data_IF_066046153455
#
_entry.id   IF_066046153455
#
_cell.length_a   1.000
_cell.length_b   1.000
_cell.length_c   1.000
_cell.angle_alpha   90.00
_cell.angle_beta   90.00
_cell.angle_gamma   90.00
#
_symmetry.space_group_name_H-M   'P 1'
#
loop_
_entity.id
_entity.type
_entity.pdbx_description
1 polymer ?
#
# COMPACT_ATOMS: atom_id res chain seq x y z
N UNK A 1 -14.83 -10.90 -51.92
CA UNK A 1 -15.66 -11.89 -52.79
C UNK A 1 -17.02 -11.98 -51.61
N UNK A 2 -18.67 -11.93 -52.12
CA UNK A 2 -19.72 -11.71 -51.11
C UNK A 2 -19.32 -12.78 -50.58
N UNK A 3 -19.95 -12.83 -49.21
CA UNK A 3 -20.28 -14.44 -48.44
C UNK A 3 -21.64 -14.73 -48.06
N UNK A 4 -22.50 -15.18 -49.27
CA UNK A 4 -23.35 -15.42 -48.59
C UNK A 4 -24.74 -14.46 -47.81
N UNK A 5 -24.01 -13.06 -48.40
CA UNK A 5 -24.35 -12.22 -47.31
C UNK A 5 -24.17 -11.30 -46.28
N UNK A 6 -23.86 -12.13 -45.93
CA UNK A 6 -22.92 -11.82 -44.27
C UNK A 6 -21.63 -10.49 -44.01
N UNK A 7 -21.72 -10.05 -45.56
CA UNK A 7 -20.62 -8.94 -45.83
C UNK A 7 -21.72 -7.94 -46.94
N UNK A 8 -22.69 -7.98 -46.38
CA UNK A 8 -23.23 -7.25 -47.05
C UNK A 8 -23.33 -5.61 -46.08
N UNK A 9 -23.25 -4.41 -46.89
CA UNK A 9 -22.83 -2.93 -46.50
C UNK A 9 -21.90 -3.23 -45.83
N UNK A 10 -22.02 -2.51 -44.43
CA UNK A 10 -20.90 -2.47 -43.74
C UNK A 10 -20.08 -3.59 -42.51
N UNK A 11 -21.11 -4.58 -42.77
CA UNK A 11 -20.99 -5.71 -42.04
C UNK A 11 -19.66 -6.31 -42.14
N UNK A 12 -19.33 -7.15 -41.27
CA UNK A 12 -17.62 -7.53 -41.50
C UNK A 12 -17.69 -9.43 -40.89
N UNK A 13 -17.26 -10.21 -41.66
CA UNK A 13 -17.49 -11.42 -41.45
C UNK A 13 -16.19 -11.78 -40.69
N UNK A 14 -15.65 -12.59 -39.52
CA UNK A 14 -14.56 -12.48 -39.37
C UNK A 14 -14.95 -14.42 -38.67
N UNK A 15 -13.24 -14.82 -39.15
CA UNK A 15 -13.07 -16.04 -38.72
C UNK A 15 -13.22 -16.07 -37.24
N UNK A 16 -13.30 -17.37 -36.79
CA UNK A 16 -13.37 -17.86 -35.74
C UNK A 16 -11.83 -18.36 -35.08
N UNK A 17 -10.74 -18.14 -35.43
CA UNK A 17 -9.78 -18.05 -35.83
C UNK A 17 -8.90 -16.39 -34.83
N UNK A 18 -9.59 -15.62 -35.59
CA UNK A 18 -9.45 -14.32 -34.82
C UNK A 18 -9.63 -14.48 -33.00
N UNK A 19 -11.03 -15.17 -32.98
CA UNK A 19 -11.40 -15.19 -31.52
C UNK A 19 -10.36 -16.07 -30.77
N UNK A 20 -10.28 -17.32 -31.59
CA UNK A 20 -9.14 -18.40 -30.97
C UNK A 20 -7.37 -18.18 -30.40
N UNK A 21 -7.37 -17.08 -31.71
CA UNK A 21 -5.93 -15.84 -31.63
C UNK A 21 -5.55 -14.78 -30.61
N UNK A 22 -6.82 -15.07 -30.23
CA UNK A 22 -7.30 -13.89 -29.16
C UNK A 22 -6.47 -12.23 -29.66
N UNK A 23 -6.98 -11.86 -31.19
CA UNK A 23 -6.07 -11.19 -31.91
C UNK A 23 -7.11 -9.70 -31.58
N UNK A 24 -7.93 -9.65 -31.29
CA UNK A 24 -8.65 -8.76 -31.01
C UNK A 24 -9.44 -8.31 -29.61
N UNK A 25 -8.39 -9.51 -28.44
CA UNK A 25 -8.85 -9.06 -27.13
C UNK A 25 -8.25 -7.51 -26.40
N UNK A 26 -9.44 -7.24 -25.75
CA UNK A 26 -9.10 -5.84 -24.71
C UNK A 26 -9.13 -5.59 -23.59
N UNK A 27 -7.99 -5.63 -23.00
CA UNK A 27 -8.17 -5.35 -21.20
C UNK A 27 -8.37 -3.76 -21.19
N UNK A 28 -9.43 -4.13 -20.08
CA UNK A 28 -10.42 -2.59 -19.59
C UNK A 28 -10.00 -3.31 -18.19
N UNK A 29 -9.51 -1.85 -17.62
CA UNK A 29 -9.78 -1.73 -16.17
C UNK A 29 -10.51 -0.57 -15.80
N UNK A 30 -11.44 -1.17 -15.01
CA UNK A 30 -12.49 0.27 -14.50
C UNK A 30 -12.34 -0.01 -12.95
N UNK A 31 -12.75 1.71 -12.76
CA UNK A 31 -12.47 1.55 -11.64
C UNK A 31 -13.62 1.73 -10.57
N UNK A 32 -14.31 1.18 -9.55
CA UNK A 32 -15.17 1.79 -8.56
C UNK A 32 -15.13 2.05 -7.03
N UNK A 33 -15.85 2.82 -7.00
CA UNK A 33 -15.49 3.88 -5.69
C UNK A 33 -16.74 3.76 -4.96
N UNK A 34 -16.57 3.70 -3.62
CA UNK A 34 -17.33 3.51 -2.66
C UNK A 34 -17.34 4.34 -1.48
N UNK A 35 -18.00 5.18 -0.58
CA UNK A 35 -17.36 5.92 0.50
C UNK A 35 -18.72 5.34 1.53
N UNK A 36 -18.10 5.05 2.90
CA UNK A 36 -19.39 5.48 3.63
C UNK A 36 -19.07 6.81 4.67
N UNK A 37 -20.35 7.18 4.87
CA UNK A 37 -20.89 8.54 5.05
C UNK A 37 -21.44 8.70 6.87
N UNK A 38 -21.00 9.80 7.37
CA UNK A 38 -21.86 10.02 8.70
C UNK A 38 -23.19 10.59 8.22
N UNK A 39 -24.36 10.08 8.35
CA UNK A 39 -25.96 9.68 8.29
C UNK A 39 -26.40 10.44 10.23
N UNK A 40 -27.77 11.19 9.38
CA UNK A 40 -28.37 11.85 10.61
C UNK A 40 -28.40 10.64 11.96
N UNK A 41 -28.78 9.24 11.02
CA UNK A 41 -29.16 8.32 11.76
C UNK A 41 -27.96 7.38 12.34
N UNK A 42 -27.05 8.01 11.91
CA UNK A 42 -25.88 7.18 12.51
C UNK A 42 -24.73 6.87 11.47
N UNK A 43 -23.19 6.69 11.65
CA UNK A 43 -22.39 6.49 11.01
C UNK A 43 -22.51 5.22 9.75
N UNK A 44 -22.35 5.38 8.83
CA UNK A 44 -22.58 4.21 7.87
C UNK A 44 -20.89 3.38 8.06
N UNK A 45 -20.86 1.91 7.97
CA UNK A 45 -19.56 1.35 8.53
C UNK A 45 -19.88 0.09 7.26
N UNK A 46 -18.19 -0.29 6.69
CA UNK A 46 -17.88 -1.35 6.09
C UNK A 46 -17.59 -2.52 6.42
N UNK A 47 -18.32 -3.45 6.09
CA UNK A 47 -18.11 -4.77 7.51
C UNK A 47 -18.61 -5.86 6.44
N UNK A 48 -18.18 -7.05 6.71
CA UNK A 48 -18.95 -8.58 6.13
C UNK A 48 -19.66 -8.74 6.84
N UNK A 49 -20.57 -7.90 8.00
CA UNK A 49 -21.71 -8.43 8.74
C UNK A 49 -23.14 -7.43 7.59
N UNK A 50 -23.23 -8.43 6.55
CA UNK A 50 -24.22 -7.69 5.80
C UNK A 50 -25.16 -8.09 6.34
N UNK A 51 -26.60 -7.44 6.15
CA UNK A 51 -28.05 -7.95 6.63
C UNK A 51 -28.54 -8.96 5.84
N UNK A 52 -29.18 -10.16 5.52
CA UNK A 52 -29.79 -10.84 3.99
C UNK A 52 -29.06 -11.21 3.24
N UNK A 53 -27.47 -11.41 3.45
CA UNK A 53 -26.97 -11.88 2.48
C UNK A 53 -26.60 -13.54 3.05
N UNK A 54 -26.09 -14.23 2.05
CA UNK A 54 -25.71 -15.72 1.82
C UNK A 54 -24.04 -15.82 2.23
N UNK A 55 -23.87 -16.81 2.83
CA UNK A 55 -22.45 -17.28 2.91
C UNK A 55 -21.82 -16.70 1.72
N UNK A 56 -22.53 -17.60 0.61
CA UNK A 56 -22.22 -17.74 -0.80
C UNK A 56 -21.37 -16.42 -1.54
N UNK A 57 -21.96 -15.07 -1.09
CA UNK A 57 -21.99 -13.93 -1.58
C UNK A 57 -20.97 -13.14 -0.85
N UNK A 58 -20.77 -13.70 0.62
CA UNK A 58 -19.44 -13.12 1.67
C UNK A 58 -18.48 -14.07 1.29
N UNK A 59 -18.13 -15.22 0.47
CA UNK A 59 -16.93 -15.70 -0.01
C UNK A 59 -15.59 -15.12 -0.31
N UNK A 60 -16.17 -13.87 -0.94
CA UNK A 60 -14.99 -13.08 -1.93
C UNK A 60 -14.36 -12.06 -0.81
N UNK A 61 -15.23 -11.33 0.45
CA UNK A 61 -14.74 -10.49 1.24
C UNK A 61 -13.98 -10.76 2.42
N UNK A 62 -13.16 -10.04 2.71
CA UNK A 62 -12.69 -10.21 3.90
C UNK A 62 -13.14 -9.96 5.03
N UNK A 63 -12.34 -10.09 5.95
CA UNK A 63 -12.93 -9.99 7.64
C UNK A 63 -13.20 -8.41 7.56
N UNK A 64 -12.79 -7.56 7.22
CA UNK A 64 -13.15 -5.96 6.99
C UNK A 64 -14.23 -5.81 5.97
N UNK A 65 -14.50 -6.42 5.56
CA UNK A 65 -15.73 -6.66 4.25
C UNK A 65 -15.75 -6.15 3.09
N UNK A 66 -13.83 -6.28 2.91
CA UNK A 66 -13.80 -6.09 1.27
C UNK A 66 -12.95 -7.17 0.38
N UNK A 67 -12.94 -7.11 -1.23
CA UNK A 67 -12.90 -8.34 -2.00
C UNK A 67 -11.32 -8.53 -1.97
N UNK A 68 -11.25 -9.94 -1.96
CA UNK A 68 -9.85 -9.98 -2.14
C UNK A 68 -9.29 -9.90 -3.50
N UNK A 69 -7.84 -9.37 -3.52
CA UNK A 69 -7.20 -8.96 -5.01
C UNK A 69 -7.00 -10.37 -5.52
N UNK A 70 -7.12 -10.29 -6.52
CA UNK A 70 -7.21 -12.28 -7.56
C UNK A 70 -8.57 -12.73 -7.41
N UNK A 71 -9.56 -11.88 -6.82
CA UNK A 71 -11.17 -12.68 -6.73
C UNK A 71 -11.43 -12.67 -8.00
N UNK A 72 -11.87 -13.14 -8.37
CA UNK A 72 -12.44 -13.25 -9.85
C UNK A 72 -14.21 -13.15 -9.73
N UNK A 73 -14.81 -12.10 -9.82
CA UNK A 73 -16.13 -11.33 -9.32
C UNK A 73 -17.29 -11.41 -10.82
N UNK A 74 -18.35 -11.86 -10.74
CA UNK A 74 -19.37 -11.22 -11.94
C UNK A 74 -20.48 -10.35 -11.10
N UNK A 75 -21.09 -10.21 -12.04
CA UNK A 75 -22.47 -8.97 -11.47
C UNK A 75 -23.33 -9.66 -10.89
N UNK A 76 -23.64 -8.73 -9.93
CA UNK A 76 -23.82 -8.93 -8.58
C UNK A 76 -23.11 -8.95 -7.07
N UNK A 77 -22.07 -9.61 -7.54
CA UNK A 77 -21.38 -10.02 -6.21
C UNK A 77 -20.74 -8.98 -6.02
N UNK A 78 -20.42 -8.64 -4.45
CA UNK A 78 -20.41 -7.86 -3.75
C UNK A 78 -19.01 -7.71 -3.33
N UNK A 79 -18.15 -6.27 -4.08
CA UNK A 79 -16.90 -5.91 -4.05
C UNK A 79 -16.42 -4.86 -2.78
N UNK A 80 -17.51 -4.33 -1.45
CA UNK A 80 -17.00 -3.67 -0.52
C UNK A 80 -18.39 -4.12 -0.02
N UNK A 81 -18.66 -4.55 1.31
CA UNK A 81 -19.37 -4.69 2.04
C UNK A 81 -19.90 -3.20 2.67
N UNK A 82 -21.28 -2.63 2.56
CA UNK A 82 -21.34 -1.11 3.31
C UNK A 82 -22.43 -1.40 3.63
N UNK A 83 -22.83 -1.00 5.08
CA UNK A 83 -23.82 -1.22 6.03
C UNK A 83 -24.15 0.47 6.66
N UNK A 84 -25.68 0.71 5.98
CA UNK A 84 -26.39 1.87 6.74
C UNK A 84 -27.30 1.74 8.16
N UNK A 85 -27.53 2.37 9.11
CA UNK A 85 -27.92 2.47 10.19
C UNK A 85 -29.69 2.67 9.57
N UNK A 86 -30.65 2.03 9.68
CA UNK A 86 -31.93 2.59 9.19
C UNK A 86 -32.84 3.17 10.35
N UNK A 87 -33.36 4.04 10.33
CA UNK A 87 -34.28 4.78 10.76
C UNK A 87 -35.50 3.99 11.76
N UNK A 88 -35.94 3.92 13.23
CA UNK A 88 -36.91 2.83 13.40
C UNK A 88 -38.32 3.19 12.48
N UNK A 89 -38.82 2.51 11.89
CA UNK A 89 -39.88 1.98 11.34
C UNK A 89 -40.77 1.07 11.35
N UNK A 90 -41.92 1.78 11.40
CA UNK A 90 -42.70 0.45 12.21
C UNK A 90 -43.22 -0.32 11.91
N UNK A 91 -42.73 -1.40 12.79
CA UNK A 91 -42.90 -2.88 12.32
C UNK A 91 -44.32 -3.52 12.06
N UNK A 92 -44.32 -4.31 11.30
CA UNK A 92 -45.84 -5.28 11.43
C UNK A 92 -46.14 -5.91 12.15
N UNK A 93 -47.50 -6.73 12.21
CA UNK A 93 -47.45 -7.52 14.01
C UNK A 93 -46.65 -8.68 13.52
N UNK A 94 -46.64 -8.60 12.34
CA UNK A 94 -46.14 -9.93 12.06
C UNK A 94 -44.49 -10.32 12.24
N UNK A 95 -44.08 -8.97 11.95
CA UNK A 95 -42.59 -8.93 12.24
C UNK A 95 -42.32 -8.73 13.66
N UNK A 96 -42.75 -8.35 14.38
CA UNK A 96 -43.11 -8.12 16.10
C UNK A 96 -43.16 -9.56 16.43
N UNK A 97 -44.52 -10.34 16.14
CA UNK A 97 -44.70 -11.56 16.57
C UNK A 97 -42.84 -12.39 16.46
N UNK A 98 -42.49 -12.12 15.16
CA UNK A 98 -41.36 -12.94 14.68
C UNK A 98 -40.28 -12.83 15.93
N UNK A 99 -39.75 -11.21 15.71
CA UNK A 99 -38.73 -10.96 16.65
C UNK A 99 -38.79 -11.31 18.40
N UNK A 100 -40.29 -11.70 18.75
CA UNK A 100 -40.79 -11.95 19.74
C UNK A 100 -40.41 -13.45 20.09
N UNK A 101 -40.19 -14.05 18.84
CA UNK A 101 -40.46 -15.80 18.93
C UNK A 101 -38.83 -15.85 19.13
N UNK A 102 -38.22 -15.57 17.73
CA UNK A 102 -36.74 -16.09 17.70
C UNK A 102 -35.85 -14.97 18.48
N UNK A 103 -36.14 -13.87 19.04
CA UNK A 103 -34.92 -12.88 19.75
C UNK A 103 -34.05 -11.98 18.66
N UNK A 104 -34.16 -12.69 17.25
CA UNK A 104 -33.89 -12.06 16.24
C UNK A 104 -33.53 -10.56 16.46
N UNK A 105 -32.41 -10.07 16.57
CA UNK A 105 -32.02 -8.58 16.45
C UNK A 105 -32.34 -8.05 14.94
N UNK A 106 -33.19 -7.70 14.63
CA UNK A 106 -33.84 -7.05 13.39
C UNK A 106 -32.64 -5.95 13.09
N UNK A 107 -32.12 -6.50 12.24
CA UNK A 107 -30.96 -5.93 11.83
C UNK A 107 -31.36 -4.15 11.59
N UNK A 108 -30.77 -3.43 12.76
CA UNK A 108 -30.85 -1.98 12.24
C UNK A 108 -29.98 -1.23 11.26
N UNK A 109 -29.64 -1.87 10.69
CA UNK A 109 -28.75 -1.63 9.72
C UNK A 109 -29.41 -2.51 8.02
N UNK A 110 -29.32 -1.33 7.07
CA UNK A 110 -29.20 -1.96 5.42
C UNK A 110 -28.22 -2.06 4.86
N UNK A 111 -28.40 -3.06 3.73
CA UNK A 111 -27.11 -3.39 3.07
C UNK A 111 -27.41 -2.25 2.11
N UNK A 112 -26.47 -1.69 1.56
CA UNK A 112 -25.93 -0.47 0.53
C UNK A 112 -24.62 -0.67 -0.08
N UNK A 113 -24.18 -1.98 0.26
CA UNK A 113 -22.81 -2.37 -0.25
C UNK A 113 -22.62 -1.89 -1.98
N UNK A 114 -21.19 -2.00 -2.39
CA UNK A 114 -20.98 -1.81 -3.73
C UNK A 114 -20.96 -3.67 -4.39
N UNK A 115 -21.69 -3.45 -5.43
CA UNK A 115 -21.79 -4.46 -5.72
C UNK A 115 -21.65 -4.41 -7.25
N UNK A 116 -20.39 -5.55 -8.27
CA UNK A 116 -20.36 -5.19 -9.44
C UNK A 116 -21.52 -5.37 -10.41
N UNK A 117 -21.66 -4.16 -11.14
CA UNK A 117 -22.58 -4.00 -12.38
C UNK A 117 -22.85 -4.83 -13.31
N UNK A 118 -24.34 -5.25 -13.54
CA UNK A 118 -24.79 -6.12 -14.56
C UNK A 118 -23.81 -6.20 -15.90
N UNK A 119 -23.40 -7.31 -16.42
CA UNK A 119 -22.64 -6.86 -17.63
C UNK A 119 -20.90 -6.96 -17.64
N UNK A 120 -20.53 -6.68 -16.13
CA UNK A 120 -19.14 -6.29 -15.22
C UNK A 120 -18.99 -7.86 -15.20
N UNK A 121 -17.86 -8.55 -15.80
CA UNK A 121 -16.73 -9.64 -15.02
C UNK A 121 -15.87 -9.36 -15.07
N UNK A 122 -14.88 -9.74 -14.31
CA UNK A 122 -13.66 -9.90 -14.58
C UNK A 122 -12.93 -9.92 -13.44
N UNK A 123 -11.40 -9.92 -13.16
CA UNK A 123 -10.83 -10.37 -11.55
C UNK A 123 -10.48 -8.45 -11.07
N UNK A 124 -10.26 -8.90 -9.63
CA UNK A 124 -10.03 -7.90 -8.69
C UNK A 124 -8.38 -7.70 -8.78
N UNK A 125 -8.08 -6.64 -9.26
CA UNK A 125 -6.75 -5.95 -9.56
C UNK A 125 -5.56 -5.41 -8.59
N UNK A 126 -6.65 -4.25 -8.41
CA UNK A 126 -6.38 -3.57 -6.15
C UNK A 126 -7.38 -2.79 -6.17
N UNK A 127 -6.73 -2.74 -4.64
CA UNK A 127 -7.95 -1.97 -3.81
C UNK A 127 -7.22 -1.22 -3.05
N UNK A 128 -7.67 -0.11 -2.75
CA UNK A 128 -7.30 1.31 -2.46
C UNK A 128 -8.14 1.85 -0.83
N UNK A 129 -7.85 1.33 0.30
CA UNK A 129 -8.65 2.32 1.38
C UNK A 129 -8.18 3.38 2.04
N UNK A 130 -8.76 4.30 1.72
CA UNK A 130 -8.87 5.73 2.69
C UNK A 130 -9.47 5.89 3.93
N UNK A 131 -8.87 5.82 4.77
CA UNK A 131 -9.31 5.89 6.41
C UNK A 131 -9.26 7.99 6.38
N UNK A 132 -10.37 8.53 7.06
CA UNK A 132 -9.91 9.60 7.78
C UNK A 132 -9.22 9.59 9.07
N UNK A 133 -8.37 11.00 9.16
CA UNK A 133 -7.79 10.75 10.06
C UNK A 133 -8.92 11.09 11.81
N UNK A 134 -8.83 10.19 12.86
CA UNK A 134 -9.38 9.87 13.99
C UNK A 134 -10.71 9.26 13.94
N UNK A 135 -10.40 8.45 12.56
CA UNK A 135 -11.53 6.96 12.86
C UNK A 135 -10.76 6.10 13.07
N UNK A 136 -11.27 4.80 13.70
CA UNK A 136 -10.43 3.08 14.30
C UNK A 136 -10.03 2.76 12.67
N UNK A 137 -8.73 2.53 12.82
CA UNK A 137 -8.36 1.63 11.16
C UNK A 137 -8.65 0.29 11.96
N UNK A 138 -9.10 -0.48 10.71
CA UNK A 138 -9.38 -1.87 10.41
C UNK A 138 -8.08 -2.48 10.63
N UNK A 139 -7.83 -3.64 11.03
CA UNK A 139 -6.94 -4.51 10.96
C UNK A 139 -5.81 -4.89 9.72
N UNK A 140 -6.72 -4.73 8.41
CA UNK A 140 -6.09 -5.01 7.19
C UNK A 140 -5.51 -3.55 6.99
N UNK A 141 -5.81 -2.26 7.37
CA UNK A 141 -5.19 -0.85 7.15
C UNK A 141 -4.07 -0.86 7.85
N UNK A 142 -4.21 -1.57 9.35
CA UNK A 142 -2.61 -1.32 9.87
C UNK A 142 -1.89 -1.84 9.60
N UNK A 143 -2.32 -3.32 8.55
CA UNK A 143 -1.26 -4.46 8.36
C UNK A 143 -0.68 -4.08 7.59
N UNK A 144 -1.39 -2.71 6.46
CA UNK A 144 -0.78 -2.11 5.46
C UNK A 144 -0.04 -0.89 5.66
N UNK A 145 0.13 -0.29 6.95
CA UNK A 145 0.39 1.02 6.92
C UNK A 145 2.08 0.67 7.59
N UNK A 146 2.03 -1.19 8.46
CA UNK A 146 2.85 -1.10 8.59
C UNK A 146 4.21 -1.41 8.29
N UNK A 147 3.41 -2.53 7.16
CA UNK A 147 4.80 -2.54 6.01
C UNK A 147 4.62 -1.68 4.98
N UNK A 148 3.68 -0.78 5.01
CA UNK A 148 4.71 0.40 4.30
C UNK A 148 6.14 1.67 5.10
N UNK A 149 5.59 1.18 6.51
CA UNK A 149 6.60 2.07 7.37
C UNK A 149 7.68 0.84 7.09
N UNK A 150 7.47 -0.60 7.41
CA UNK A 150 9.20 -1.48 7.36
C UNK A 150 9.91 -1.37 6.06
N UNK A 151 8.89 -0.69 4.56
CA UNK A 151 9.64 -0.75 3.72
C UNK A 151 10.49 0.24 3.79
N UNK A 152 10.22 1.60 3.98
CA UNK A 152 10.59 3.00 4.22
C UNK A 152 11.46 2.90 4.55
N UNK A 153 11.60 2.27 6.08
CA UNK A 153 12.89 2.32 6.85
C UNK A 153 13.77 1.33 6.36
N UNK A 154 13.61 0.49 5.82
CA UNK A 154 14.22 -0.21 5.35
C UNK A 154 15.57 0.25 4.22
N UNK A 155 14.13 1.19 3.16
CA UNK A 155 14.89 2.09 2.21
C UNK A 155 16.07 2.98 2.86
N UNK A 156 15.56 3.91 3.73
CA UNK A 156 15.96 4.71 4.73
C UNK A 156 17.35 3.98 5.35
N UNK A 157 17.53 2.94 6.04
CA UNK A 157 18.44 2.23 6.17
C UNK A 157 19.17 1.86 5.13
N UNK A 158 19.09 1.50 3.80
CA UNK A 158 20.04 1.13 2.64
C UNK A 158 20.96 2.40 2.33
N UNK A 159 19.92 3.43 2.53
CA UNK A 159 20.54 5.19 1.91
C UNK A 159 21.15 5.40 2.59
N UNK A 160 20.96 4.65 4.19
CA UNK A 160 21.96 5.57 5.19
C UNK A 160 23.39 4.97 4.89
N UNK A 161 23.28 3.44 4.86
CA UNK A 161 24.37 2.64 4.07
C UNK A 161 25.63 2.96 3.61
N UNK A 162 25.08 3.50 1.99
CA UNK A 162 24.93 3.87 0.91
C UNK A 162 26.03 5.08 1.42
N UNK A 163 25.36 6.32 1.87
CA UNK A 163 26.30 7.23 2.51
C UNK A 163 26.80 7.65 3.18
N UNK A 164 27.23 6.77 4.54
CA UNK A 164 28.14 6.53 5.36
C UNK A 164 29.43 5.78 4.72
N UNK A 165 28.51 4.53 3.82
CA UNK A 165 29.96 4.15 3.05
C UNK A 165 30.87 5.11 2.32
N UNK A 166 29.86 5.91 1.22
CA UNK A 166 30.58 6.69 0.44
C UNK A 166 31.75 8.15 0.92
N UNK A 167 30.73 8.45 2.38
CA UNK A 167 31.10 9.28 3.51
C UNK A 167 32.53 8.79 3.82
N UNK A 168 32.82 7.77 4.60
CA UNK A 168 33.81 7.21 5.28
C UNK A 168 34.76 6.59 4.13
N UNK A 169 34.39 6.54 3.07
CA UNK A 169 35.51 6.06 1.83
C UNK A 169 36.53 7.08 1.31
N UNK A 170 35.74 8.40 1.22
CA UNK A 170 35.92 9.66 1.09
C UNK A 170 37.02 10.43 2.15
N UNK A 171 36.61 10.24 3.57
CA UNK A 171 37.52 10.06 4.41
C UNK A 171 38.83 9.54 4.22
N UNK A 172 38.65 8.07 4.40
CA UNK A 172 39.72 7.69 4.37
C UNK A 172 40.85 8.33 3.22
N UNK A 173 40.14 8.45 1.68
CA UNK A 173 40.90 8.68 0.64
C UNK A 173 42.02 9.88 1.25
N UNK A 174 41.50 10.56 2.01
CA UNK A 174 41.64 12.41 2.24
C UNK A 174 42.41 11.82 3.45
N UNK A 175 42.33 11.37 4.56
CA UNK A 175 42.85 11.37 5.71
C UNK A 175 44.26 10.71 5.76
N UNK A 176 44.85 9.42 4.49
CA UNK A 176 45.70 8.58 4.12
C UNK A 176 47.02 9.29 3.69
N UNK A 177 48.04 9.10 4.33
CA UNK A 177 49.48 9.90 4.04
C UNK A 177 49.77 11.30 4.96
N UNK A 178 48.43 11.70 5.63
CA UNK A 178 48.62 13.13 5.88
C UNK A 178 48.93 13.23 7.63
N UNK A 179 49.59 14.37 8.02
CA UNK A 179 49.90 14.03 9.06
C UNK A 179 48.74 14.49 10.28
N UNK A 180 48.98 13.81 11.32
CA UNK A 180 47.92 14.66 12.75
C UNK A 180 47.89 15.70 13.09
N UNK A 181 47.36 16.55 13.41
CA UNK A 181 47.08 17.50 14.18
C UNK A 181 46.65 17.53 15.72
N UNK A 182 45.44 16.80 15.16
CA UNK A 182 44.39 16.29 16.89
C UNK A 182 43.49 15.30 16.34
N UNK A 183 43.39 14.31 17.42
CA UNK A 183 42.70 13.15 17.25
C UNK A 183 41.57 12.51 18.42
N UNK A 184 41.31 11.21 18.31
CA UNK A 184 40.67 10.83 19.47
C UNK A 184 41.36 10.16 20.12
N UNK A 185 41.27 9.75 21.73
CA UNK A 185 42.32 8.97 22.73
C UNK A 185 43.03 7.45 21.88
N UNK A 186 44.21 7.54 21.74
CA UNK A 186 44.85 6.90 20.99
C UNK A 186 45.92 7.45 20.34
N UNK A 187 45.98 8.38 19.56
CA UNK A 187 46.24 8.59 18.13
C UNK A 187 46.94 9.63 18.49
N UNK A 188 48.59 9.90 18.40
CA UNK A 188 49.92 10.66 17.99
C UNK A 188 49.73 11.61 17.41
N UNK A 189 49.82 13.00 18.31
CA UNK A 189 49.84 13.84 17.36
C UNK A 189 51.48 14.06 16.71
N UNK A 190 51.48 14.37 15.36
CA UNK A 190 52.97 14.50 14.23
C UNK A 190 52.70 12.93 13.90
N UNK A 191 51.90 12.13 14.14
CA UNK A 191 52.13 10.85 13.05
C UNK A 191 51.44 11.04 11.75
N UNK A 192 51.84 10.19 11.27
CA UNK A 192 51.11 9.83 9.80
C UNK A 192 50.44 9.12 9.90
N UNK A 193 49.17 9.52 9.21
CA UNK A 193 48.25 8.02 8.84
C UNK A 193 48.03 7.07 8.00
N UNK A 194 48.45 5.87 8.56
CA UNK A 194 48.55 4.94 7.55
C UNK A 194 47.42 3.85 8.17
N UNK A 195 47.22 2.95 6.89
CA UNK A 195 46.29 1.88 7.30
C UNK A 195 45.81 1.22 8.27
N UNK A 196 46.95 0.60 9.58
CA UNK A 196 46.65 -0.12 10.84
C UNK A 196 46.67 1.54 11.31
N UNK A 197 46.87 2.50 11.58
CA UNK A 197 45.80 3.46 12.52
C UNK A 197 44.53 4.05 12.00
N UNK A 198 44.29 3.60 10.84
CA UNK A 198 42.89 3.77 10.60
C UNK A 198 41.88 2.61 10.84
N UNK A 199 42.36 1.12 10.97
CA UNK A 199 41.71 -0.03 11.24
C UNK A 199 41.38 0.04 12.47
N UNK A 200 42.60 0.84 13.43
CA UNK A 200 41.76 0.53 15.05
C UNK A 200 41.38 1.62 15.49
N UNK A 201 40.24 2.58 14.60
CA UNK A 201 39.48 3.49 15.18
C UNK A 201 38.24 3.18 14.62
N UNK A 202 37.05 3.34 15.36
CA UNK A 202 35.36 3.10 14.52
C UNK A 202 35.30 4.29 13.93
N UNK A 203 34.17 4.21 12.55
CA UNK A 203 34.62 5.19 11.34
C UNK A 203 33.59 6.45 12.01
N UNK A 204 33.07 6.57 12.87
CA UNK A 204 32.54 7.89 13.78
C UNK A 204 33.92 8.61 14.57
N UNK A 205 34.63 7.63 15.03
CA UNK A 205 36.23 8.39 15.41
C UNK A 205 36.79 9.00 14.54
N UNK A 206 36.79 8.66 13.44
CA UNK A 206 37.54 9.31 12.14
C UNK A 206 37.28 10.67 11.40
N UNK A 207 36.14 11.13 12.06
CA UNK A 207 35.27 12.01 12.19
C UNK A 207 35.76 13.41 12.91
N UNK A 208 36.81 12.56 14.35
CA UNK A 208 37.81 13.50 14.88
C UNK A 208 39.10 14.11 15.04
N UNK A 209 39.67 13.41 13.90
CA UNK A 209 41.23 13.64 13.20
C UNK A 209 41.18 15.04 12.43
N UNK A 210 41.96 15.73 12.90
CA UNK A 210 42.39 16.93 12.46
C UNK A 210 43.39 16.90 11.97
N UNK A 211 43.60 17.27 10.44
CA UNK A 211 45.30 17.09 10.10
C UNK A 211 45.85 18.57 9.69
N UNK A 212 47.05 18.70 9.59
CA UNK A 212 48.42 19.82 9.54
C UNK A 212 48.21 20.81 8.40
N UNK A 213 47.71 19.89 7.49
CA UNK A 213 47.67 20.50 5.87
C UNK A 213 46.24 21.51 5.61
N UNK A 214 46.37 23.19 5.94
CA UNK A 214 45.22 23.77 6.08
C UNK A 214 44.41 23.28 4.66
N UNK A 215 44.57 22.72 3.09
CA UNK A 215 43.97 22.59 2.19
C UNK A 215 42.91 21.43 2.61
N UNK A 216 43.82 20.44 3.48
CA UNK A 216 43.05 19.21 3.26
C UNK A 216 42.17 19.53 4.41
N UNK A 217 42.10 20.05 5.83
CA UNK A 217 41.45 20.71 6.55
C UNK A 217 39.89 20.82 6.01
N UNK A 218 39.84 22.14 5.31
CA UNK A 218 39.24 22.67 4.59
C UNK A 218 38.24 21.85 3.57
N UNK A 219 39.11 20.86 2.97
CA UNK A 219 38.19 19.70 2.21
C UNK A 219 37.37 18.70 3.46
N UNK A 220 38.14 18.51 4.59
CA UNK A 220 37.90 17.60 5.49
C UNK A 220 36.23 17.89 6.16
N UNK A 221 36.45 19.92 6.53
CA UNK A 221 35.49 20.51 7.04
C UNK A 221 34.40 20.81 6.21
N UNK A 222 34.42 20.73 4.61
CA UNK A 222 33.14 20.95 3.89
C UNK A 222 32.64 19.99 3.73
N UNK A 223 33.40 18.24 3.98
CA UNK A 223 32.98 17.21 3.63
C UNK A 223 31.87 16.72 4.81
N UNK A 224 32.50 17.16 6.12
CA UNK A 224 31.50 17.25 7.36
C UNK A 224 30.45 17.89 7.43
N UNK A 225 29.94 19.14 6.87
CA UNK A 225 28.55 19.84 6.51
C UNK A 225 27.81 18.78 5.51
N UNK A 226 28.44 18.59 4.69
CA UNK A 226 27.48 17.83 3.45
C UNK A 226 26.70 16.36 4.18
N UNK A 227 26.72 16.23 5.78
CA UNK A 227 25.83 15.17 5.79
C UNK A 227 25.19 16.05 7.19
#
# INVERSE_FOLDING_TARGET
MPWNGYNFEDSILISERIVSEDVFTSIHIEEFEVMARDTKLGQEDITRDIPNVGEEALKNLDEAGIVYIGAEVKAGDILVGKVTPKGESPMTPEEKLLRAIFGEKASDVRDTSLRVPPGVTGTIVEVRVFSRRGVDKDERAIAIERLEIERLAKDRDDERVILERSFNGRLKELLLGQTIASGPRGVKAGAIVDTETLAGLTPGQWRQIAVSDDKVLDDLEALKKQM
#
